data_IF_979365088394
#
_entry.id   IF_979365088394
#
_cell.length_a   1.000
_cell.length_b   1.000
_cell.length_c   1.000
_cell.angle_alpha   90.00
_cell.angle_beta   90.00
_cell.angle_gamma   90.00
#
_symmetry.space_group_name_H-M   'P 1'
#
loop_
_entity.id
_entity.type
_entity.pdbx_description
1 polymer ?
#
# COMPACT_ATOMS: atom_id res chain seq x y z
N UNK A 1 19.03 0.08 -1.64
CA UNK A 1 17.66 -0.26 -2.03
C UNK A 1 17.37 -0.05 -3.67
N UNK A 2 17.69 1.03 -3.99
CA UNK A 2 17.22 1.64 -5.25
C UNK A 2 18.22 0.91 -6.57
N UNK A 3 18.98 0.20 -6.15
CA UNK A 3 20.03 -0.52 -7.80
C UNK A 3 19.64 -1.59 -7.43
N UNK A 4 18.83 -2.39 -6.56
CA UNK A 4 18.75 -3.65 -5.83
C UNK A 4 16.84 -3.99 -6.54
N UNK A 5 16.12 -2.92 -6.37
CA UNK A 5 14.78 -3.21 -7.13
C UNK A 5 14.24 -2.33 -8.43
N UNK A 6 15.05 -0.82 -8.30
CA UNK A 6 14.83 -0.25 -9.88
C UNK A 6 16.36 -0.18 -10.72
N UNK A 7 17.22 -0.48 -10.23
CA UNK A 7 18.66 -0.51 -11.42
C UNK A 7 18.05 -1.80 -12.47
N UNK A 8 19.35 -1.30 -13.54
CA UNK A 8 18.94 -2.40 -14.41
C UNK A 8 18.78 -3.69 -14.34
N UNK A 9 19.11 -4.00 -13.50
CA UNK A 9 19.11 -5.63 -13.07
C UNK A 9 18.15 -5.93 -11.96
N UNK A 10 16.95 -4.52 -11.85
CA UNK A 10 16.69 -4.64 -10.52
C UNK A 10 15.50 -5.47 -10.63
N UNK A 11 15.19 -5.70 -9.03
CA UNK A 11 13.91 -6.95 -9.29
C UNK A 11 12.53 -6.77 -9.75
N UNK A 12 12.50 -5.36 -9.98
CA UNK A 12 10.80 -4.70 -10.55
C UNK A 12 11.03 -4.85 -11.88
N UNK A 13 12.07 -4.32 -11.98
CA UNK A 13 12.14 -4.14 -13.69
C UNK A 13 12.87 -4.96 -14.92
N UNK A 14 13.83 -6.10 -14.27
CA UNK A 14 14.45 -6.81 -15.04
C UNK A 14 13.62 -7.19 -16.23
N UNK A 15 13.75 -7.03 -17.81
CA UNK A 15 12.72 -7.91 -18.61
C UNK A 15 12.82 -9.30 -18.13
N UNK A 16 11.53 -10.00 -18.27
CA UNK A 16 11.23 -11.65 -18.03
C UNK A 16 11.29 -12.44 -16.84
N UNK A 17 11.58 -11.29 -15.95
CA UNK A 17 11.63 -11.02 -14.38
C UNK A 17 10.03 -11.98 -14.12
N UNK A 18 10.31 -12.69 -12.87
CA UNK A 18 9.09 -12.98 -12.34
C UNK A 18 8.46 -12.29 -12.10
N UNK A 19 8.61 -11.31 -11.67
CA UNK A 19 7.90 -10.31 -11.01
C UNK A 19 7.52 -9.98 -9.85
N UNK A 20 6.62 -9.32 -9.28
CA UNK A 20 6.15 -9.07 -7.66
C UNK A 20 5.22 -10.68 -7.65
N UNK A 21 4.78 -10.93 -9.02
CA UNK A 21 3.26 -11.71 -8.90
C UNK A 21 3.59 -13.63 -9.06
N UNK A 22 5.37 -13.44 -9.10
CA UNK A 22 5.54 -15.09 -8.78
C UNK A 22 6.69 -14.79 -7.60
N UNK A 23 6.18 -13.81 -6.66
CA UNK A 23 7.01 -14.08 -5.05
C UNK A 23 6.18 -13.95 -4.09
N UNK A 24 4.69 -12.58 -4.18
CA UNK A 24 4.01 -12.61 -2.84
C UNK A 24 2.71 -12.72 -3.62
N UNK A 25 2.23 -12.72 -2.42
CA UNK A 25 0.46 -13.27 -1.77
C UNK A 25 0.12 -11.75 -1.36
N UNK A 26 -0.23 -11.28 -2.12
CA UNK A 26 -0.59 -9.36 -1.34
C UNK A 26 -2.32 -9.44 -1.42
N UNK A 27 -2.33 -8.76 -0.63
CA UNK A 27 -4.35 -8.23 -0.13
C UNK A 27 -4.76 -8.67 -1.58
N UNK A 28 -3.97 -7.67 -2.66
CA UNK A 28 -4.90 -7.95 -3.66
C UNK A 28 -5.24 -8.80 -4.28
N UNK A 29 -4.12 -9.67 -4.26
CA UNK A 29 -4.00 -11.07 -4.53
C UNK A 29 -4.72 -12.52 -3.72
N UNK A 30 -5.14 -12.00 -2.34
CA UNK A 30 -5.38 -12.99 -1.11
C UNK A 30 -6.91 -12.89 -2.21
N UNK A 31 -7.98 -12.05 -2.50
CA UNK A 31 -9.23 -11.79 -2.84
C UNK A 31 -9.69 -10.95 -3.53
N UNK A 32 -11.19 -11.11 -4.75
CA UNK A 32 -11.68 -10.25 -4.92
C UNK A 32 -12.36 -8.74 -4.02
N UNK A 33 -12.80 -9.24 -2.95
CA UNK A 33 -13.15 -8.65 -2.05
C UNK A 33 -12.47 -7.39 -1.85
N UNK A 34 -10.92 -7.35 -1.63
CA UNK A 34 -10.24 -6.21 -1.55
C UNK A 34 -10.97 -5.17 -2.41
N UNK A 35 -10.41 -5.76 -3.88
CA UNK A 35 -11.09 -4.52 -4.99
C UNK A 35 -12.04 -4.15 -4.87
N UNK A 36 -13.47 -4.60 -4.87
CA UNK A 36 -14.46 -4.20 -4.26
C UNK A 36 -15.00 -3.82 -3.11
N UNK A 37 -13.84 -3.58 -2.47
CA UNK A 37 -13.68 -2.40 -0.80
C UNK A 37 -13.04 -1.29 -1.59
N UNK A 38 -12.36 -1.61 -2.19
CA UNK A 38 -11.52 0.07 -2.78
C UNK A 38 -12.58 0.49 -4.15
N UNK A 39 -13.30 -0.41 -4.61
CA UNK A 39 -14.37 0.54 -5.42
C UNK A 39 -15.79 1.07 -4.55
N UNK A 40 -16.01 0.59 -3.19
CA UNK A 40 -16.53 1.25 -2.43
C UNK A 40 -16.52 2.44 -1.57
N UNK A 41 -14.56 2.32 -1.92
CA UNK A 41 -14.39 3.19 -1.12
C UNK A 41 -14.23 4.81 -2.17
N UNK A 42 -13.45 4.34 -3.29
CA UNK A 42 -14.16 5.09 -4.94
C UNK A 42 -15.24 5.66 -4.84
N UNK A 43 -16.57 5.06 -4.93
CA UNK A 43 -17.78 5.39 -4.59
C UNK A 43 -18.19 6.38 -3.63
N UNK A 44 -17.70 6.21 -2.61
CA UNK A 44 -17.95 7.35 -1.17
C UNK A 44 -16.81 9.01 -1.39
N UNK A 45 -16.14 8.48 -2.44
CA UNK A 45 -15.54 9.41 -2.60
C UNK A 45 -16.57 10.16 -4.14
N UNK A 46 -16.39 9.99 -4.63
CA UNK A 46 -17.29 10.47 -6.02
C UNK A 46 -18.82 11.04 -5.20
N UNK A 47 -19.07 10.11 -4.69
CA UNK A 47 -20.82 11.03 -3.79
C UNK A 47 -20.45 12.26 -3.04
N UNK A 48 -18.93 12.16 -2.25
CA UNK A 48 -18.32 13.35 -1.37
C UNK A 48 -17.61 14.68 -2.23
N UNK A 49 -17.73 14.20 -3.56
CA UNK A 49 -17.33 14.98 -4.63
C UNK A 49 -18.58 15.79 -5.62
N UNK A 50 -19.61 14.87 -5.30
CA UNK A 50 -20.83 15.84 -6.24
C UNK A 50 -20.75 14.90 -7.10
N UNK A 51 -20.35 13.64 -7.56
CA UNK A 51 -20.15 13.17 -8.78
C UNK A 51 -20.22 14.06 -9.95
N UNK A 52 -18.79 13.84 -9.79
CA UNK A 52 -18.36 14.98 -10.98
C UNK A 52 -18.13 14.05 -12.30
N UNK A 53 -17.86 14.91 -13.69
CA UNK A 53 -18.20 14.41 -14.82
C UNK A 53 -16.80 13.14 -15.18
N UNK A 54 -16.16 13.21 -14.58
CA UNK A 54 -14.74 12.79 -14.25
C UNK A 54 -14.08 12.38 -12.88
N UNK A 55 -13.49 11.02 -12.66
CA UNK A 55 -13.29 10.86 -12.02
C UNK A 55 -12.31 10.14 -11.89
N UNK A 56 -10.93 10.36 -11.68
CA UNK A 56 -9.96 9.70 -11.27
C UNK A 56 -9.18 8.64 -10.23
N UNK A 57 -8.92 7.22 -10.93
CA UNK A 57 -8.52 5.99 -10.01
C UNK A 57 -6.94 6.30 -9.82
N UNK A 58 -5.97 6.69 -9.24
CA UNK A 58 -5.10 6.46 -9.09
C UNK A 58 -4.18 5.53 -8.43
N UNK A 59 -3.46 4.53 -9.41
CA UNK A 59 -3.04 3.01 -8.55
C UNK A 59 -1.94 3.51 -8.54
N UNK A 60 -0.52 3.52 -7.32
CA UNK A 60 1.19 3.52 -7.22
C UNK A 60 1.27 2.61 -6.57
N UNK A 61 2.41 2.22 -7.75
CA UNK A 61 2.91 0.69 -7.24
C UNK A 61 1.99 -0.38 -7.88
N UNK A 62 1.07 0.31 -8.99
CA UNK A 62 0.00 -0.69 -9.88
C UNK A 62 0.38 -2.01 -9.91
N UNK A 63 1.64 -2.26 -10.06
CA UNK A 63 2.12 -3.77 -10.32
C UNK A 63 1.78 -4.22 -11.43
N UNK A 64 0.85 -5.65 -11.97
CA UNK A 64 0.32 -5.39 -12.95
C UNK A 64 -0.97 -4.83 -13.36
N UNK A 65 -1.65 -4.34 -12.87
CA UNK A 65 -2.85 -3.69 -12.47
C UNK A 65 -4.51 -4.58 -11.82
N UNK A 66 -3.84 -5.41 -11.51
CA UNK A 66 -4.86 -6.44 -10.48
C UNK A 66 -5.97 -5.74 -10.38
N UNK A 67 -5.29 -4.63 -8.86
CA UNK A 67 -6.39 -4.03 -8.12
C UNK A 67 -7.05 -2.79 -9.19
N UNK A 68 -6.60 -1.87 -10.19
CA UNK A 68 -7.31 -1.66 -11.16
C UNK A 68 -8.40 -2.36 -11.90
N UNK A 69 -8.01 -3.57 -12.89
CA UNK A 69 -8.68 -4.42 -12.90
C UNK A 69 -9.93 -5.07 -12.08
N UNK A 70 -9.55 -5.25 -10.73
CA UNK A 70 -10.79 -5.94 -9.50
C UNK A 70 -11.79 -4.84 -9.59
N UNK A 71 -11.13 -3.50 -9.66
CA UNK A 71 -12.03 -1.94 -9.01
C UNK A 71 -12.86 -1.79 -10.15
N UNK A 72 -12.28 -2.09 -11.59
CA UNK A 72 -13.13 -1.14 -12.61
C UNK A 72 -14.33 -2.28 -13.08
N UNK A 73 -14.03 -3.89 -12.68
CA UNK A 73 -14.96 -4.90 -12.40
C UNK A 73 -16.14 -4.89 -11.67
N UNK A 74 -15.47 -4.36 -10.53
CA UNK A 74 -16.62 -4.08 -9.23
C UNK A 74 -17.40 -2.70 -9.33
N UNK A 75 -17.35 -1.76 -10.42
CA UNK A 75 -18.48 -0.76 -10.49
C UNK A 75 -19.37 -0.65 -11.06
N UNK A 76 -20.46 0.07 -10.67
CA UNK A 76 -21.48 0.14 -11.64
C UNK A 76 -21.24 0.93 -12.73
N UNK A 77 -21.69 0.26 -14.01
CA UNK A 77 -21.86 0.97 -15.14
C UNK A 77 -21.63 2.35 -15.55
N UNK A 78 -22.50 3.05 -14.98
CA UNK A 78 -22.82 4.51 -14.69
C UNK A 78 -21.37 5.33 -13.85
N UNK A 79 -21.20 4.49 -13.08
CA UNK A 79 -19.75 5.67 -12.23
C UNK A 79 -18.55 4.72 -13.27
N UNK A 80 -18.49 3.24 -13.95
CA UNK A 80 -16.91 3.06 -14.51
C UNK A 80 -17.13 3.99 -16.00
N UNK A 81 -17.88 4.25 -16.32
CA UNK A 81 -17.64 5.23 -17.36
C UNK A 81 -17.07 6.59 -17.73
N UNK A 82 -17.06 6.84 -16.26
CA UNK A 82 -16.64 8.17 -16.00
C UNK A 82 -15.02 8.08 -15.52
N UNK A 83 -14.75 7.43 -14.56
CA UNK A 83 -13.77 6.62 -14.28
C UNK A 83 -12.73 6.84 -15.44
N UNK A 84 -11.53 7.38 -14.50
CA UNK A 84 -10.10 7.36 -15.49
C UNK A 84 -9.21 6.70 -14.53
N UNK A 85 -8.65 5.68 -15.14
CA UNK A 85 -7.80 4.55 -14.38
C UNK A 85 -5.99 4.93 -14.81
N UNK A 86 -5.31 5.29 -13.53
CA UNK A 86 -4.31 5.68 -14.00
C UNK A 86 -3.11 4.40 -12.88
N UNK A 87 -2.71 3.37 -14.02
CA UNK A 87 -1.38 2.50 -13.21
C UNK A 87 -0.40 3.68 -13.02
N UNK A 88 -0.09 3.99 -11.80
CA UNK A 88 1.64 4.46 -11.96
C UNK A 88 2.70 3.60 -11.31
N UNK A 89 3.58 3.04 -12.12
CA UNK A 89 4.18 2.04 -12.34
C UNK A 89 5.49 1.83 -13.59
N UNK A 90 6.45 1.81 -12.99
CA UNK A 90 7.91 1.83 -13.53
C UNK A 90 7.90 0.32 -14.44
N UNK A 91 7.82 -0.66 -14.38
CA UNK A 91 7.34 -1.90 -14.81
C UNK A 91 7.10 -1.47 -16.17
N UNK A 92 7.31 -2.38 -17.04
CA UNK A 92 6.52 -2.54 -18.59
C UNK A 92 5.02 -2.79 -17.89
N UNK A 93 3.95 -2.23 -18.95
CA UNK A 93 2.81 -2.74 -19.27
C UNK A 93 2.60 -4.32 -19.76
N UNK A 94 1.63 -4.70 -18.57
CA UNK A 94 1.37 -6.25 -19.53
C UNK A 94 0.16 -6.28 -20.10
N UNK A 95 -0.02 -7.24 -21.15
CA UNK A 95 -0.85 -7.35 -22.28
C UNK A 95 -2.49 -7.79 -21.39
N UNK A 96 -3.22 -7.69 -22.39
CA UNK A 96 -4.86 -7.99 -22.09
C UNK A 96 -5.05 -7.03 -21.06
N UNK A 97 -4.41 -5.26 -20.44
CA UNK A 97 -5.59 -4.96 -19.48
C UNK A 97 -6.46 -3.96 -20.46
N UNK A 98 -7.55 -3.37 -19.63
CA UNK A 98 -8.44 -2.49 -20.14
C UNK A 98 -7.66 -1.11 -20.81
N UNK A 99 -7.95 -1.32 -22.11
CA UNK A 99 -7.28 -0.10 -22.70
C UNK A 99 -7.78 1.46 -22.14
N UNK A 100 -8.44 1.31 -21.34
CA UNK A 100 -8.53 3.01 -20.53
C UNK A 100 -7.92 3.03 -19.66
N UNK A 101 -6.87 1.94 -19.25
CA UNK A 101 -5.93 2.31 -18.04
C UNK A 101 -4.98 2.75 -18.43
N UNK A 102 -4.20 3.84 -18.29
CA UNK A 102 -3.31 4.84 -18.13
C UNK A 102 -2.01 4.56 -17.86
N UNK A 103 -1.17 3.69 -18.71
CA UNK A 103 0.14 3.45 -17.86
C UNK A 103 0.85 4.94 -17.89
N UNK A 104 1.57 5.16 -16.62
CA UNK A 104 2.25 6.06 -16.17
C UNK A 104 3.37 5.87 -15.49
N UNK A 105 4.30 6.56 -15.41
CA UNK A 105 5.65 6.64 -14.54
C UNK A 105 5.46 7.44 -12.97
N UNK A 106 4.52 8.17 -13.22
CA UNK A 106 4.46 9.18 -11.96
C UNK A 106 2.96 9.52 -11.49
N UNK A 107 2.09 10.07 -10.87
CA UNK A 107 0.91 10.27 -10.59
C UNK A 107 0.56 11.65 -11.43
N UNK A 108 -0.38 11.77 -11.91
CA UNK A 108 -1.22 12.90 -13.06
C UNK A 108 -1.08 13.96 -11.59
N UNK A 109 -0.57 15.79 -12.02
CA UNK A 109 -1.15 16.65 -11.29
C UNK A 109 -2.36 17.03 -11.59
N UNK A 110 -2.84 17.51 -10.20
CA UNK A 110 -4.95 17.90 -10.22
C UNK A 110 -5.35 16.82 -10.86
N UNK A 111 -5.18 15.71 -10.05
CA UNK A 111 -6.44 14.89 -10.10
C UNK A 111 -7.47 15.11 -9.03
N UNK A 112 -8.64 14.36 -9.88
CA UNK A 112 -9.83 14.58 -8.70
C UNK A 112 -10.80 13.24 -8.48
N UNK A 113 -10.28 12.40 -7.31
CA UNK A 113 -10.65 11.46 -6.98
C UNK A 113 -10.01 10.55 -6.12
N UNK A 114 -9.51 8.91 -6.38
CA UNK A 114 -9.00 8.64 -5.54
C UNK A 114 -7.49 8.05 -6.30
N UNK A 115 -6.64 8.44 -5.21
CA UNK A 115 -4.93 7.92 -5.12
C UNK A 115 -4.88 6.29 -4.50
N UNK A 116 -4.29 5.57 -4.38
CA UNK A 116 -4.56 4.23 -3.93
C UNK A 116 -2.92 3.51 -4.02
N UNK A 117 -2.21 3.67 -2.60
CA UNK A 117 -0.92 2.81 -2.53
C UNK A 117 -0.80 1.63 -1.50
N UNK A 118 -0.95 0.47 -2.42
CA UNK A 118 -0.97 -0.57 -1.96
C UNK A 118 -0.02 -1.16 -1.69
N UNK A 119 1.14 -1.66 -0.37
CA UNK A 119 2.21 -1.85 -0.39
C UNK A 119 3.68 -1.42 -1.44
N UNK A 120 3.44 -0.22 -1.68
CA UNK A 120 4.31 0.55 -2.13
C UNK A 120 5.58 1.52 -1.45
N UNK A 121 5.26 1.77 -0.37
CA UNK A 121 5.71 2.57 0.90
C UNK A 121 6.81 2.05 0.91
N UNK A 122 6.61 0.57 1.20
CA UNK A 122 8.04 -0.78 1.97
C UNK A 122 8.50 -0.53 0.99
N UNK A 123 8.72 -0.60 -0.60
CA UNK A 123 9.57 -0.85 -1.87
C UNK A 123 10.34 0.64 -1.99
N UNK A 124 9.60 2.01 -1.52
CA UNK A 124 10.28 2.95 -1.51
C UNK A 124 11.96 3.00 -0.35
N UNK A 125 12.91 3.11 -1.44
CA UNK A 125 14.41 3.12 -0.72
C UNK A 125 14.43 4.04 0.70
N UNK A 126 15.16 3.44 1.65
CA UNK A 126 15.28 3.52 2.80
C UNK A 126 16.77 3.49 3.05
N UNK A 127 17.71 4.37 3.86
CA UNK A 127 18.94 4.30 4.40
C UNK A 127 18.50 3.59 5.58
N UNK A 128 19.57 2.79 6.40
CA UNK A 128 19.84 2.11 7.58
C UNK A 128 20.99 3.43 8.74
N UNK A 129 20.67 3.93 9.37
CA UNK A 129 21.29 4.04 10.60
C UNK A 129 21.65 3.14 11.82
N UNK A 130 22.95 3.48 12.41
CA UNK A 130 23.36 2.03 13.34
C UNK A 130 24.71 3.25 14.06
N UNK A 131 24.20 3.08 15.42
CA UNK A 131 25.18 4.43 16.37
C UNK A 131 25.74 5.59 15.81
N UNK A 132 24.56 6.53 15.06
CA UNK A 132 24.45 7.54 14.86
C UNK A 132 25.32 7.82 13.24
N UNK A 133 25.31 7.04 12.81
CA UNK A 133 26.50 6.27 11.37
C UNK A 133 25.56 5.99 10.18
N UNK A 134 25.42 6.35 8.88
CA UNK A 134 24.78 5.12 8.08
C UNK A 134 25.54 3.75 8.23
N UNK A 135 24.45 2.79 7.91
CA UNK A 135 24.71 1.40 7.25
C UNK A 135 25.22 1.61 6.06
N UNK A 136 26.46 1.22 5.69
CA UNK A 136 26.68 0.67 4.39
C UNK A 136 26.77 -0.85 4.10
N UNK A 137 26.02 -1.44 2.61
CA UNK A 137 26.30 -2.65 2.34
C UNK A 137 27.13 -2.91 1.14
N UNK A 138 27.71 -3.98 0.56
CA UNK A 138 28.23 -4.41 -0.04
C UNK A 138 27.82 -5.65 -0.63
N UNK A 139 27.98 -6.11 -1.93
CA UNK A 139 26.74 -6.27 -2.70
C UNK A 139 26.24 -7.78 -2.37
N UNK A 140 27.29 -8.75 -1.74
CA UNK A 140 27.19 -10.00 -1.16
C UNK A 140 26.53 -9.69 0.70
N UNK A 141 25.54 -8.39 0.57
CA UNK A 141 24.84 -7.56 1.82
C UNK A 141 26.13 -7.88 3.31
N UNK A 142 27.55 -7.81 2.95
CA UNK A 142 28.06 -7.30 4.31
C UNK A 142 27.84 -5.81 4.52
N UNK A 143 27.24 -5.65 5.58
CA UNK A 143 27.38 -4.43 6.13
C UNK A 143 28.70 -3.96 7.21
N UNK A 144 28.66 -2.98 6.65
CA UNK A 144 29.72 -1.71 7.34
C UNK A 144 29.44 -0.20 8.02
N UNK A 145 30.10 -0.25 8.67
CA UNK A 145 29.52 1.74 9.29
C UNK A 145 30.13 2.33 8.23
N UNK A 146 29.19 3.36 7.92
CA UNK A 146 29.17 4.62 6.39
C UNK A 146 29.89 6.23 7.25
N UNK A 147 29.34 6.70 6.87
CA UNK A 147 29.01 8.47 7.38
C UNK A 147 28.80 8.83 8.57
N UNK A 148 29.44 9.51 8.74
CA UNK A 148 27.90 10.88 9.95
C UNK A 148 26.34 11.04 9.15
N UNK A 149 25.60 10.91 10.07
CA UNK A 149 24.02 11.32 9.37
C UNK A 149 24.19 12.28 9.20
N UNK A 150 23.79 12.50 8.12
CA UNK A 150 23.36 13.83 7.42
C UNK A 150 22.46 14.64 8.32
N UNK A 151 21.96 16.03 8.27
CA UNK A 151 21.19 17.05 9.50
C UNK A 151 19.53 16.52 9.63
N UNK A 152 19.01 16.09 8.59
CA UNK A 152 17.75 15.98 8.15
C UNK A 152 17.46 14.63 8.59
N UNK A 153 18.38 13.44 8.42
CA UNK A 153 18.05 11.76 9.01
C UNK A 153 17.99 12.20 10.11
N UNK A 154 18.77 12.82 10.76
CA UNK A 154 19.20 13.22 11.92
C UNK A 154 17.95 13.65 12.53
N UNK A 155 17.58 14.75 12.00
CA UNK A 155 16.16 15.20 12.71
C UNK A 155 14.84 14.27 12.65
N UNK A 156 14.82 13.44 11.92
CA UNK A 156 13.98 12.48 11.34
C UNK A 156 13.86 11.52 12.17
N UNK A 157 14.85 11.34 12.57
CA UNK A 157 15.23 9.65 13.53
C UNK A 157 14.96 10.22 14.70
N UNK A 158 15.33 11.72 15.19
CA UNK A 158 15.53 12.39 16.56
C UNK A 158 13.75 12.24 17.14
N UNK A 159 12.66 12.93 15.61
CA UNK A 159 11.57 13.11 15.88
C UNK A 159 11.08 12.08 15.88
N UNK A 160 10.98 11.00 15.37
CA UNK A 160 10.03 9.50 14.41
C UNK A 160 10.72 8.29 15.31
N UNK A 161 11.82 7.96 15.71
CA UNK A 161 12.35 7.02 15.79
C UNK A 161 13.20 7.14 17.02
N UNK A 162 12.36 6.99 18.38
CA UNK A 162 12.83 7.25 19.29
C UNK A 162 13.84 5.88 19.99
N UNK A 163 15.34 5.99 20.36
CA UNK A 163 15.59 5.06 20.57
C UNK A 163 16.97 5.28 20.21
N UNK A 164 18.60 4.73 21.10
CA UNK A 164 19.36 4.28 19.94
C UNK A 164 19.66 2.97 19.78
N UNK A 165 20.66 3.11 19.08
CA UNK A 165 21.47 1.84 17.81
C UNK A 165 20.67 1.68 16.98
N UNK A 166 20.13 0.76 16.01
CA UNK A 166 19.29 0.66 14.13
C UNK A 166 18.31 1.01 14.69
N UNK A 167 18.29 1.89 13.25
CA UNK A 167 17.30 2.36 12.47
C UNK A 167 17.15 2.66 11.43
N UNK A 168 15.77 2.69 10.70
CA UNK A 168 15.45 2.71 9.32
C UNK A 168 14.63 4.13 9.08
N UNK A 169 15.84 5.02 8.20
CA UNK A 169 15.43 5.97 8.40
C UNK A 169 14.07 6.01 7.25
N UNK A 170 13.04 6.57 7.72
CA UNK A 170 11.88 6.96 6.85
C UNK A 170 11.76 7.95 5.66
N UNK A 171 12.47 9.24 6.26
CA UNK A 171 12.21 10.42 5.13
C UNK A 171 12.21 10.24 3.92
N UNK A 172 12.83 9.27 3.20
CA UNK A 172 12.57 9.56 1.53
C UNK A 172 11.11 8.86 1.21
N UNK A 173 10.71 8.38 2.15
CA UNK A 173 9.20 7.43 2.25
C UNK A 173 8.11 8.61 2.79
N UNK A 174 8.66 9.46 3.35
CA UNK A 174 7.74 10.38 3.50
C UNK A 174 7.88 11.31 2.50
N UNK A 175 8.73 11.81 2.03
CA UNK A 175 8.78 12.56 0.65
C UNK A 175 8.66 11.97 -0.35
N UNK A 176 8.58 10.41 -0.66
CA UNK A 176 7.55 10.01 -1.75
C UNK A 176 6.40 10.22 -1.69
N UNK A 177 5.57 10.13 -0.46
CA UNK A 177 4.23 9.77 0.02
C UNK A 177 3.64 11.24 -0.28
N UNK A 178 4.28 12.42 0.51
CA UNK A 178 3.99 14.03 0.41
C UNK A 178 3.78 14.06 -1.12
N UNK A 179 4.84 14.11 -2.33
CA UNK A 179 4.72 14.13 -3.40
C UNK A 179 3.95 13.00 -4.34
N UNK A 180 3.35 11.88 -4.03
CA UNK A 180 2.15 11.41 -4.21
C UNK A 180 1.20 12.05 -4.11
N UNK A 181 0.60 11.95 -2.95
CA UNK A 181 -0.46 12.82 -2.12
C UNK A 181 -0.51 14.07 -2.47
N UNK A 182 0.15 14.98 -2.54
CA UNK A 182 0.05 16.09 -3.53
C UNK A 182 -0.06 16.34 -4.54
N UNK A 183 -0.33 15.70 -5.39
CA UNK A 183 -0.90 15.93 -7.03
C UNK A 183 -2.52 15.46 -6.87
N UNK A 184 -2.79 15.64 -5.66
CA UNK A 184 -4.32 15.55 -5.87
C UNK A 184 -5.35 16.18 -5.28
N UNK A 185 -5.97 16.91 -6.01
CA UNK A 185 -6.54 18.45 -5.81
C UNK A 185 -7.98 18.14 -5.12
N UNK A 186 -8.67 17.55 -5.16
CA UNK A 186 -9.98 17.00 -4.43
C UNK A 186 -10.05 15.85 -4.65
N UNK A 187 -10.05 14.94 -3.57
CA UNK A 187 -10.56 13.24 -2.92
C UNK A 187 -9.74 12.80 -1.93
N UNK A 188 -9.12 11.57 -2.07
CA UNK A 188 -8.30 11.00 -0.92
C UNK A 188 -7.18 9.86 -1.57
N UNK A 189 -6.50 10.29 -0.52
CA UNK A 189 -5.23 9.20 -0.74
C UNK A 189 -5.15 8.34 0.31
N UNK A 190 -4.76 7.05 -0.32
CA UNK A 190 -4.87 6.16 0.72
C UNK A 190 -3.67 5.45 0.57
N UNK A 191 -2.67 4.87 1.80
CA UNK A 191 -1.75 4.14 1.37
C UNK A 191 -1.90 3.27 2.84
N UNK A 192 -1.59 2.13 2.10
CA UNK A 192 -1.55 0.94 2.64
C UNK A 192 -0.23 -0.04 2.67
N UNK A 193 0.11 -0.42 3.83
CA UNK A 193 1.25 -1.28 3.97
C UNK A 193 1.61 -1.79 5.35
N UNK A 194 2.32 -2.78 5.47
CA UNK A 194 2.69 -3.37 6.75
C UNK A 194 3.42 -2.54 7.44
N UNK A 195 2.61 -2.00 8.61
CA UNK A 195 3.35 -1.06 9.29
C UNK A 195 3.99 -0.61 10.97
N UNK A 196 4.54 0.32 11.86
CA UNK A 196 4.39 0.57 12.80
C UNK A 196 4.88 1.35 13.09
N UNK A 197 3.91 1.96 14.47
CA UNK A 197 3.87 3.25 15.04
C UNK A 197 4.84 3.79 15.64
N UNK A 198 5.64 5.03 15.93
CA UNK A 198 6.27 5.38 17.08
C UNK A 198 6.67 4.94 18.34
N UNK A 199 5.64 4.33 19.00
CA UNK A 199 5.70 3.76 20.22
C UNK A 199 6.04 1.85 20.35
N UNK A 200 5.91 1.39 18.74
CA UNK A 200 5.91 0.22 18.42
C UNK A 200 7.22 -0.16 17.65
N UNK A 201 8.05 0.81 17.44
CA UNK A 201 9.38 0.11 16.41
C UNK A 201 9.97 -0.39 16.70
N UNK A 202 10.30 -1.53 15.97
CA UNK A 202 11.07 -2.67 15.85
C UNK A 202 12.30 -2.01 16.61
N UNK A 203 12.93 -2.56 17.49
CA UNK A 203 14.47 -2.31 18.15
C UNK A 203 15.68 -2.71 16.91
N UNK A 204 15.82 -3.76 16.10
CA UNK A 204 16.89 -3.44 14.99
C UNK A 204 16.04 -3.43 13.54
N UNK A 205 14.92 -2.50 13.11
CA UNK A 205 14.43 -2.70 12.02
C UNK A 205 13.84 -3.82 11.47
N UNK A 206 13.27 -3.75 10.41
CA UNK A 206 12.63 -4.82 10.24
C UNK A 206 12.89 -5.18 7.96
N UNK A 207 14.58 -4.46 7.95
CA UNK A 207 14.99 -4.65 6.79
C UNK A 207 15.15 -5.93 6.24
N UNK A 208 14.24 -6.67 5.54
CA UNK A 208 14.47 -8.04 4.81
C UNK A 208 14.48 -8.19 2.88
N UNK A 209 15.06 -9.38 2.93
CA UNK A 209 14.86 -9.88 1.30
C UNK A 209 13.69 -10.78 1.35
N UNK A 210 13.44 -11.03 -0.18
CA UNK A 210 12.78 -11.97 -0.19
C UNK A 210 12.43 -12.72 -1.51
N UNK A 211 12.87 -13.58 -1.32
CA UNK A 211 13.37 -14.74 -2.81
C UNK A 211 12.04 -16.02 -2.71
N UNK A 212 11.19 -16.45 -3.85
CA UNK A 212 10.32 -17.33 -3.65
C UNK A 212 9.60 -17.24 -2.65
N UNK A 213 8.82 -16.21 -2.02
CA UNK A 213 8.14 -16.61 -0.83
C UNK A 213 8.66 -17.12 0.46
N UNK A 214 10.27 -17.03 0.74
CA UNK A 214 10.91 -17.21 1.68
C UNK A 214 12.05 -15.67 1.90
N UNK A 215 11.79 -15.39 3.68
CA UNK A 215 12.93 -14.53 3.94
C UNK A 215 14.53 -15.09 3.32
N UNK A 216 14.87 -14.19 3.05
CA UNK A 216 16.64 -13.85 2.82
C UNK A 216 17.07 -13.00 3.49
N UNK A 217 18.40 -12.64 3.82
CA UNK A 217 18.97 -11.80 3.72
C UNK A 217 18.76 -10.97 2.61
N UNK A 218 18.98 -9.22 2.73
CA UNK A 218 19.09 -8.27 1.61
C UNK A 218 20.26 -8.35 1.45
N UNK A 219 19.85 -8.44 0.06
CA UNK A 219 21.27 -7.92 -0.81
C UNK A 219 20.99 -7.29 -1.84
N UNK A 220 21.94 -6.06 -1.90
CA UNK A 220 21.41 -5.55 -3.12
C UNK A 220 22.19 -5.37 -4.86
N UNK A 221 21.93 -6.87 -5.10
CA UNK A 221 22.42 -7.56 -6.40
C UNK A 221 21.43 -7.75 -7.27
N UNK A 222 19.77 -7.21 -6.61
CA UNK A 222 18.33 -8.20 -7.31
C UNK A 222 17.84 -8.93 -7.39
N UNK A 223 18.34 -9.81 -7.14
CA UNK A 223 18.25 -11.18 -6.81
C UNK A 223 16.68 -11.77 -5.99
N UNK A 224 16.67 -10.73 -4.56
CA UNK A 224 15.21 -10.91 -4.18
C UNK A 224 14.47 -9.47 -4.20
N UNK A 225 13.55 -9.25 -3.71
CA UNK A 225 12.94 -8.40 -2.79
C UNK A 225 13.53 -7.81 -1.88
N UNK A 226 13.90 -6.16 -1.80
CA UNK A 226 14.39 -5.47 -0.31
C UNK A 226 13.62 -4.56 0.18
N UNK A 227 13.08 -5.29 1.59
CA UNK A 227 11.71 -4.37 2.16
C UNK A 227 11.82 -4.04 3.53
N UNK A 228 11.12 -2.96 4.05
CA UNK A 228 10.94 -2.82 5.71
C UNK A 228 9.82 -2.23 5.59
N UNK A 229 9.28 -2.51 6.98
CA UNK A 229 8.14 -2.29 7.37
C UNK A 229 7.90 -0.21 7.38
N UNK A 230 6.94 0.41 7.18
CA UNK A 230 6.76 1.46 7.03
C UNK A 230 5.66 2.07 8.36
N UNK A 231 7.34 3.37 8.21
CA UNK A 231 7.21 4.49 9.44
C UNK A 231 5.87 5.32 9.24
N UNK A 232 4.26 4.55 9.15
CA UNK A 232 3.39 5.27 8.32
C UNK A 232 2.87 6.44 9.66
N UNK A 233 3.19 7.00 10.51
CA UNK A 233 2.75 8.05 11.46
C UNK A 233 3.56 8.77 11.21
N UNK A 234 5.06 9.05 10.54
CA UNK A 234 5.68 10.07 10.06
C UNK A 234 5.04 10.24 8.80
N UNK A 235 4.82 9.56 7.96
CA UNK A 235 4.03 10.17 6.31
C UNK A 235 2.78 10.66 6.79
N UNK A 236 1.97 10.48 7.88
CA UNK A 236 0.71 11.40 7.95
C UNK A 236 0.52 12.66 8.33
N UNK A 237 0.33 13.33 6.83
CA UNK A 237 -0.36 15.06 6.95
C UNK A 237 -1.45 15.33 7.64
N UNK A 238 -1.91 16.38 7.31
CA UNK A 238 -2.77 17.15 8.07
C UNK A 238 -3.84 16.48 8.01
N UNK A 239 -5.04 15.99 8.54
CA UNK A 239 -6.27 16.24 8.88
C UNK A 239 -6.37 14.08 8.42
N UNK A 240 -5.41 12.97 8.47
CA UNK A 240 -4.85 12.13 7.91
C UNK A 240 -5.45 10.61 9.15
N UNK A 241 -5.87 9.92 8.61
CA UNK A 241 -6.32 8.94 9.68
C UNK A 241 -5.58 7.62 9.91
N UNK A 242 -5.09 7.13 10.83
CA UNK A 242 -4.16 6.03 10.40
C UNK A 242 -5.35 4.87 11.17
N UNK A 243 -5.59 3.80 10.67
CA UNK A 243 -6.55 2.96 10.72
C UNK A 243 -5.43 1.88 10.69
N UNK A 244 -6.41 0.03 11.36
CA UNK A 244 -5.51 -1.26 10.60
C UNK A 244 -6.54 -1.34 9.49
N UNK A 245 -6.34 -2.76 8.70
CA UNK A 245 -6.69 -3.21 7.42
C UNK A 245 -8.01 -3.22 7.65
N UNK A 246 -8.16 -4.51 8.81
CA UNK A 246 -9.50 -4.90 9.15
C UNK A 246 -10.64 -3.96 9.73
N UNK A 247 -10.00 -2.69 10.03
CA UNK A 247 -11.18 -1.45 10.56
C UNK A 247 -11.91 -0.69 9.33
N UNK A 248 -10.42 -0.35 8.11
CA UNK A 248 -10.52 -0.14 7.56
C UNK A 248 -11.97 -0.91 6.41
N UNK A 249 -11.47 -2.27 6.13
CA UNK A 249 -12.29 -3.15 5.55
C UNK A 249 -13.97 -3.49 6.24
N UNK A 250 -13.45 -3.36 7.15
CA UNK A 250 -15.03 -3.50 7.83
C UNK A 250 -15.76 -2.34 7.91
N UNK A 251 -14.97 -1.07 8.02
CA UNK A 251 -16.07 0.31 7.32
C UNK A 251 -16.27 0.39 6.35
N UNK A 252 -15.67 -0.63 5.09
CA UNK A 252 -16.07 -0.53 3.76
C UNK A 252 -16.70 -1.69 3.54
N UNK A 253 -17.29 -2.15 4.49
CA UNK A 253 -18.36 -3.69 4.62
C UNK A 253 -17.81 -4.87 4.60
N UNK A 254 -16.55 -5.50 4.03
CA UNK A 254 -15.75 -6.49 4.56
C UNK A 254 -16.03 -7.44 5.66
N UNK A 255 -17.15 -8.34 5.85
CA UNK A 255 -16.79 -9.10 7.11
C UNK A 255 -16.64 -10.53 7.16
N UNK A 256 -16.00 -11.07 7.74
CA UNK A 256 -15.38 -12.42 7.92
C UNK A 256 -16.99 -13.12 8.99
N UNK A 257 -17.99 -12.27 8.82
CA UNK A 257 -19.40 -13.56 9.35
C UNK A 257 -19.62 -14.79 8.97
N UNK A 258 -20.11 -15.89 9.29
CA UNK A 258 -20.65 -16.89 8.99
C UNK A 258 -21.70 -17.00 8.40
N UNK A 259 -21.75 -17.14 7.34
CA UNK A 259 -23.67 -17.40 7.00
C UNK A 259 -23.98 -17.88 7.75
N UNK A 260 -26.07 -17.31 7.91
CA UNK A 260 -26.64 -18.21 8.61
C UNK A 260 -26.70 -19.79 8.27
N UNK A 261 -26.66 -20.94 9.44
CA UNK A 261 -26.91 -22.01 9.13
C UNK A 261 -28.06 -22.53 8.07
N UNK A 262 -29.27 -22.05 8.57
CA UNK A 262 -30.15 -22.35 7.83
C UNK A 262 -30.36 -21.98 5.97
N UNK A 263 -29.71 -21.37 5.72
CA UNK A 263 -29.33 -21.26 4.32
C UNK A 263 -28.19 -22.24 4.09
N UNK A 264 -27.55 -23.24 4.64
CA UNK A 264 -27.55 -24.73 4.35
C UNK A 264 -28.26 -25.98 4.14
N UNK A 265 -29.67 -25.90 4.44
CA UNK A 265 -30.95 -26.47 4.43
C UNK A 265 -31.94 -25.69 3.04
N UNK A 266 -32.47 -24.22 3.28
CA UNK A 266 -32.82 -23.76 2.23
C UNK A 266 -32.17 -23.43 0.78
N UNK A 267 -30.90 -23.23 0.65
CA UNK A 267 -30.49 -22.98 -0.44
C UNK A 267 -28.57 -23.01 -0.64
N UNK A 268 -27.95 -24.57 -0.35
CA UNK A 268 -26.91 -25.03 0.15
C UNK A 268 -25.78 -24.43 -0.80
N UNK A 269 -26.18 -24.07 -2.03
CA UNK A 269 -24.95 -23.15 -2.96
C UNK A 269 -24.56 -21.87 -2.71
N UNK A 270 -25.96 -21.52 -1.90
CA UNK A 270 -25.58 -19.80 -1.31
C UNK A 270 -25.11 -19.79 -0.40
N UNK A 271 -24.76 -20.91 0.66
CA UNK A 271 -24.31 -21.14 1.86
C UNK A 271 -22.77 -21.11 1.20
N UNK A 272 -23.02 -22.35 0.63
CA UNK A 272 -21.03 -22.42 0.22
C UNK A 272 -20.55 -21.14 -0.75
N UNK A 273 -21.41 -20.54 -1.31
CA UNK A 273 -20.76 -19.64 -1.65
C UNK A 273 -20.09 -18.57 -0.78
N UNK A 274 -21.20 -17.74 0.06
CA UNK A 274 -21.05 -16.97 1.54
C UNK A 274 -20.38 -17.58 2.56
N UNK A 275 -20.17 -18.69 2.81
CA UNK A 275 -18.69 -19.72 3.48
C UNK A 275 -17.74 -19.29 3.39
N UNK A 276 -17.31 -19.66 1.40
CA UNK A 276 -16.14 -19.03 0.96
C UNK A 276 -16.17 -17.61 1.16
N UNK A 277 -16.87 -16.51 1.05
CA UNK A 277 -16.69 -15.69 0.96
C UNK A 277 -16.22 -14.84 1.82
N UNK A 278 -16.56 -15.53 3.39
CA UNK A 278 -16.18 -14.96 4.96
C UNK A 278 -14.71 -15.41 4.84
N UNK A 279 -14.54 -16.90 4.57
CA UNK A 279 -12.74 -17.32 5.03
C UNK A 279 -11.92 -16.28 4.14
N UNK A 280 -12.28 -15.87 2.88
CA UNK A 280 -11.71 -15.11 2.40
C UNK A 280 -11.64 -13.57 2.88
N UNK A 281 -12.50 -13.13 3.70
CA UNK A 281 -12.74 -11.80 4.03
C UNK A 281 -12.12 -11.95 5.34
N UNK A 282 -12.00 -13.18 6.44
CA UNK A 282 -11.70 -13.58 7.37
C UNK A 282 -9.41 -13.39 7.26
N UNK A 283 -9.35 -14.14 6.01
CA UNK A 283 -8.33 -14.21 5.54
C UNK A 283 -7.43 -12.34 5.60
N UNK A 284 -7.97 -11.48 4.86
CA UNK A 284 -8.02 -10.05 4.86
C UNK A 284 -7.69 -9.21 5.77
N UNK A 285 -8.83 -9.78 7.05
CA UNK A 285 -9.05 -9.19 8.16
C UNK A 285 -8.49 -9.58 9.54
N UNK A 286 -7.27 -10.68 9.19
CA UNK A 286 -6.71 -11.48 10.81
C UNK A 286 -5.86 -10.41 11.29
N UNK A 287 -5.90 -10.44 12.10
CA UNK A 287 -4.98 -9.36 13.31
C UNK A 287 -3.33 -9.57 12.96
N UNK A 288 -3.00 -11.20 13.10
CA UNK A 288 -1.66 -11.54 13.20
C UNK A 288 -1.39 -11.75 11.71
N UNK A 289 -2.01 -11.58 10.67
CA UNK A 289 -2.12 -11.40 8.97
C UNK A 289 -2.25 -9.86 7.89
N UNK A 290 -3.08 -10.50 7.26
CA UNK A 290 -3.17 -8.76 6.11
C UNK A 290 -4.01 -7.89 6.96
N UNK A 291 -4.61 -8.06 7.93
CA UNK A 291 -6.02 -7.39 8.84
C UNK A 291 -4.53 -6.26 9.69
N UNK A 292 -3.71 -6.68 9.82
CA UNK A 292 -2.96 -5.65 10.69
C UNK A 292 -2.37 -4.81 9.92
N UNK A 293 -2.09 -4.81 8.50
CA UNK A 293 -1.48 -4.00 7.56
C UNK A 293 -2.02 -2.37 8.24
N UNK A 294 -0.83 -1.11 8.21
CA UNK A 294 -1.47 0.46 8.19
C UNK A 294 -2.22 0.85 7.08
N UNK A 295 -3.67 1.18 7.54
CA UNK A 295 -4.05 2.37 6.44
C UNK A 295 -3.67 4.19 7.00
N UNK A 296 -3.00 4.77 5.75
CA UNK A 296 -3.02 5.86 6.17
C UNK A 296 -3.92 6.70 4.84
N UNK A 297 -4.50 7.40 5.45
CA UNK A 297 -5.96 7.79 4.75
C UNK A 297 -5.95 9.42 4.90
N UNK A 298 -5.50 10.19 3.67
CA UNK A 298 -5.30 10.99 3.74
C UNK A 298 -6.72 11.87 3.04
N UNK A 299 -7.54 13.10 3.16
CA UNK A 299 -8.03 13.73 2.09
C UNK A 299 -7.36 15.10 2.02
N UNK A 300 -7.75 15.75 0.37
CA UNK A 300 -7.24 16.46 -0.10
C UNK A 300 -8.55 17.39 -0.36
N UNK A 301 -8.64 18.84 -0.24
CA UNK A 301 -10.05 19.81 -0.71
C UNK A 301 -10.88 18.90 -0.80
N UNK A 302 -11.33 17.91 0.17
CA UNK A 302 -12.55 17.01 0.80
C UNK A 302 -12.81 17.35 2.50
N UNK A 303 -13.39 17.33 2.67
CA UNK A 303 -13.95 17.09 4.36
C UNK A 303 -13.39 15.96 4.83
N UNK A 304 -12.69 15.30 5.63
CA UNK A 304 -12.57 14.00 6.29
C UNK A 304 -13.55 12.84 6.24
N UNK A 305 -13.83 12.08 5.33
CA UNK A 305 -14.31 10.89 5.30
C UNK A 305 -14.56 9.96 6.77
N UNK A 306 -15.90 10.27 7.29
CA UNK A 306 -16.27 9.38 8.60
C UNK A 306 -15.47 8.00 8.37
N UNK A 307 -14.49 7.90 9.03
CA UNK A 307 -13.98 6.40 9.53
C UNK A 307 -13.80 5.81 10.74
N UNK A 308 -14.23 4.47 10.65
CA UNK A 308 -14.12 4.12 12.33
C UNK A 308 -13.25 4.99 13.66
N UNK A 309 -14.00 5.42 14.46
CA UNK A 309 -12.98 5.52 15.43
C UNK A 309 -12.55 7.09 15.35
N UNK A 310 -13.19 8.10 14.32
CA UNK A 310 -13.01 9.55 13.68
C UNK A 310 -13.49 10.14 14.62
N UNK A 311 -14.86 9.48 15.83
CA UNK A 311 -15.83 9.93 16.44
C UNK A 311 -15.20 9.95 17.63
N UNK A 312 -14.54 11.29 17.73
CA UNK A 312 -14.11 11.74 19.41
C UNK A 312 -12.48 12.10 19.53
N UNK A 313 -12.16 12.79 18.43
CA UNK A 313 -10.59 13.30 18.32
C UNK A 313 -10.75 14.72 17.87
N UNK A 314 -11.59 15.53 18.38
CA UNK A 314 -12.16 16.99 18.24
C UNK A 314 -11.35 17.76 19.27
#
# INVERSE_FOLDING_TARGET
>A
MEAALYGPDGFYVRPGGPGPAGHFRTSVHASPLYAAAVARLLRRVDAELGHPAGLDLVDVGAGRGELLAGVLAALEPQTAARVRPYAVERAERPAGLDPRIRWVAAPPEGTTGLLFANEWLDNVPLDVAEDGRYVLVAPDGTESAGGPLDGADRAWLERWWPGGGRAEIGRARDEAWAAAAGTLERGLAVAVDYAHTRGARPPYGTLTGFRGGREVPPVPDGSCDVTAHVALDSCAGPGAVLLTQREALAALGVSGARPPLALASTDPLAYVRALSSAGEAAELTDRAGLGAFGWLVQPAGIPVPAWPGTAGRA
#
